data_IF_529639583946
#
_entry.id   IF_529639583946
#
_cell.length_a   1.000
_cell.length_b   1.000
_cell.length_c   1.000
_cell.angle_alpha   90.00
_cell.angle_beta   90.00
_cell.angle_gamma   90.00
#
_symmetry.space_group_name_H-M   'P 1'
#
loop_
_entity.id
_entity.type
_entity.pdbx_description
1 polymer ?
#
# COMPACT_ATOMS: atom_id res chain seq x y z
N UNK A 1 -17.53 11.04 -17.16
CA UNK A 1 -16.10 11.60 -16.85
C UNK A 1 -15.48 11.82 -18.76
N UNK A 2 -16.01 11.78 -19.23
CA UNK A 2 -15.36 11.57 -20.89
C UNK A 2 -15.39 12.72 -21.57
N UNK A 3 -16.59 14.18 -21.45
CA UNK A 3 -16.11 15.20 -22.04
C UNK A 3 -15.39 16.40 -21.75
N UNK A 4 -14.79 16.57 -20.22
CA UNK A 4 -13.89 17.46 -20.31
C UNK A 4 -12.83 17.55 -21.15
N UNK A 5 -12.23 15.55 -20.33
CA UNK A 5 -11.02 15.33 -21.30
C UNK A 5 -11.24 15.34 -22.94
N UNK A 6 -11.99 14.79 -23.55
CA UNK A 6 -12.48 15.47 -25.23
C UNK A 6 -12.08 16.82 -25.13
N UNK A 7 -13.13 17.70 -24.69
CA UNK A 7 -12.67 19.36 -24.78
C UNK A 7 -11.14 19.83 -24.39
N UNK A 8 -10.72 19.22 -23.53
CA UNK A 8 -9.20 19.23 -23.46
C UNK A 8 -8.45 19.15 -24.91
N UNK A 9 -8.68 17.63 -24.99
CA UNK A 9 -7.83 17.25 -26.12
C UNK A 9 -7.55 18.28 -27.22
N UNK A 10 -8.90 18.40 -27.79
CA UNK A 10 -9.50 19.55 -29.06
C UNK A 10 -9.14 20.79 -29.05
N UNK A 11 -8.63 21.57 -27.38
CA UNK A 11 -8.23 23.16 -27.23
C UNK A 11 -9.58 23.53 -27.42
N UNK A 12 -10.77 22.96 -27.52
CA UNK A 12 -12.27 23.33 -27.13
C UNK A 12 -12.54 24.23 -25.65
N UNK A 13 -12.01 24.80 -25.19
CA UNK A 13 -11.62 25.86 -24.51
C UNK A 13 -13.20 26.52 -24.22
N UNK A 14 -14.18 26.79 -25.12
CA UNK A 14 -15.05 28.23 -25.29
C UNK A 14 -16.53 26.61 -24.74
N UNK A 15 -16.29 25.65 -25.39
CA UNK A 15 -17.50 24.56 -25.15
C UNK A 15 -17.06 23.92 -23.84
N UNK A 16 -16.02 23.75 -23.84
CA UNK A 16 -15.34 22.95 -22.09
C UNK A 16 -16.13 24.12 -20.95
N UNK A 17 -16.03 25.33 -20.43
CA UNK A 17 -16.28 26.51 -20.04
C UNK A 17 -17.84 26.64 -19.90
N UNK A 18 -18.35 26.50 -20.90
CA UNK A 18 -20.13 27.22 -21.70
C UNK A 18 -20.75 25.68 -21.26
N UNK A 19 -20.56 24.58 -21.55
CA UNK A 19 -21.23 23.25 -21.83
C UNK A 19 -21.13 22.84 -20.62
N UNK A 20 -20.22 22.61 -20.05
CA UNK A 20 -19.74 21.98 -18.66
C UNK A 20 -19.49 21.91 -17.69
N UNK A 21 -19.03 23.17 -17.82
CA UNK A 21 -18.51 24.01 -16.44
C UNK A 21 -19.35 24.85 -16.14
N UNK A 22 -20.58 25.40 -16.77
CA UNK A 22 -21.88 26.52 -16.52
C UNK A 22 -21.21 27.94 -16.11
N UNK A 23 -20.14 27.89 -17.16
CA UNK A 23 -19.46 29.55 -17.21
C UNK A 23 -20.59 30.53 -18.16
N UNK A 24 -20.47 31.44 -18.10
CA UNK A 24 -21.04 32.62 -19.23
C UNK A 24 -20.25 33.15 -20.36
N UNK A 25 -21.02 33.44 -21.56
CA UNK A 25 -20.24 33.56 -22.75
C UNK A 25 -19.40 34.97 -22.53
N UNK A 26 -18.15 35.09 -22.59
CA UNK A 26 -17.67 35.88 -23.18
C UNK A 26 -16.93 36.38 -24.50
N UNK A 27 -16.83 37.81 -24.80
CA UNK A 27 -16.18 38.15 -26.26
C UNK A 27 -15.19 39.23 -25.65
N UNK A 28 -14.43 39.25 -26.78
CA UNK A 28 -13.03 40.10 -26.59
C UNK A 28 -11.77 39.77 -27.31
N UNK A 29 -10.75 40.51 -27.24
CA UNK A 29 -9.62 39.82 -27.41
C UNK A 29 -8.75 41.11 -26.78
N UNK A 30 -7.73 40.69 -26.10
CA UNK A 30 -6.79 41.72 -25.60
C UNK A 30 -5.59 41.68 -26.11
N UNK A 31 -5.10 42.75 -26.60
CA UNK A 31 -4.03 42.39 -27.18
C UNK A 31 -2.47 42.89 -26.36
N UNK A 32 -1.49 42.12 -26.03
CA UNK A 32 -0.33 42.76 -25.30
C UNK A 32 1.33 42.31 -26.04
N UNK A 33 1.68 43.34 -25.87
CA UNK A 33 3.32 43.05 -26.71
C UNK A 33 4.24 43.12 -25.70
N UNK A 34 4.73 42.14 -25.83
CA UNK A 34 6.29 41.33 -25.19
C UNK A 34 7.44 41.09 -25.66
N UNK A 35 8.95 41.47 -25.54
CA UNK A 35 9.65 41.47 -26.26
C UNK A 35 9.98 41.17 -27.70
N UNK A 36 8.93 42.62 -28.51
CA UNK A 36 8.61 42.93 -29.76
C UNK A 36 8.07 42.36 -30.46
N UNK A 37 7.17 40.86 -29.87
CA UNK A 37 5.76 40.24 -30.21
C UNK A 37 4.77 40.89 -29.69
N UNK A 38 3.64 41.04 -30.63
CA UNK A 38 2.16 41.13 -30.71
C UNK A 38 1.73 39.57 -29.67
N UNK A 39 0.63 39.72 -28.95
CA UNK A 39 0.23 38.63 -28.07
C UNK A 39 -0.91 38.68 -28.09
N UNK A 40 -2.00 37.73 -28.99
CA UNK A 40 -3.63 37.68 -28.87
C UNK A 40 -3.81 37.06 -27.91
N UNK A 41 -4.99 37.51 -26.61
CA UNK A 41 -5.83 36.53 -25.94
C UNK A 41 -7.34 36.72 -26.17
N UNK A 42 -7.47 35.51 -26.67
CA UNK A 42 -9.19 35.50 -26.56
C UNK A 42 -9.69 35.29 -25.30
N UNK A 43 -10.76 35.98 -25.10
CA UNK A 43 -11.69 35.94 -24.00
C UNK A 43 -12.33 34.82 -24.46
N UNK A 44 -12.49 33.95 -23.48
CA UNK A 44 -13.36 31.77 -23.94
C UNK A 44 -14.63 31.87 -23.18
N UNK A 45 -14.53 32.68 -21.64
CA UNK A 45 -15.16 32.71 -21.01
C UNK A 45 -15.61 33.29 -19.54
N UNK A 46 -16.71 33.64 -19.06
CA UNK A 46 -16.56 34.44 -17.41
C UNK A 46 -17.40 33.94 -16.70
N UNK A 47 -16.79 34.21 -15.72
CA UNK A 47 -18.18 34.22 -14.18
C UNK A 47 -17.45 35.21 -13.36
N UNK A 48 -18.89 35.92 -12.97
CA UNK A 48 -18.70 37.34 -12.00
C UNK A 48 -17.63 38.19 -12.06
N UNK A 49 -16.99 37.80 -13.31
CA UNK A 49 -15.90 39.15 -13.02
C UNK A 49 -14.60 38.74 -13.51
N UNK A 50 -14.50 37.35 -13.12
CA UNK A 50 -13.55 36.69 -13.28
C UNK A 50 -13.55 36.32 -15.06
N UNK A 51 -12.57 35.83 -15.64
CA UNK A 51 -12.19 35.84 -17.12
C UNK A 51 -11.11 35.00 -17.50
N UNK A 52 -11.36 33.99 -18.13
CA UNK A 52 -10.90 32.85 -18.76
C UNK A 52 -10.19 33.55 -20.44
N UNK A 53 -9.08 33.32 -20.42
CA UNK A 53 -8.50 34.04 -21.24
C UNK A 53 -7.60 33.19 -22.45
N UNK A 54 -7.31 32.83 -23.42
CA UNK A 54 -6.88 31.80 -24.09
C UNK A 54 -6.12 32.26 -25.07
N UNK A 55 -4.60 31.78 -25.10
CA UNK A 55 -3.20 32.43 -26.13
C UNK A 55 -3.17 30.96 -27.24
N UNK A 56 -3.03 31.38 -28.52
CA UNK A 56 -2.65 30.23 -29.01
C UNK A 56 -1.11 30.59 -29.76
N UNK A 57 0.07 29.81 -29.11
CA UNK A 57 1.37 29.94 -28.94
C UNK A 57 2.48 28.95 -30.00
N UNK A 58 3.46 29.09 -30.12
CA UNK A 58 4.51 28.56 -30.65
C UNK A 58 5.37 27.25 -29.26
N UNK A 59 5.61 26.46 -29.53
CA UNK A 59 5.92 25.38 -28.80
C UNK A 59 7.45 26.12 -27.77
N UNK A 60 8.42 26.63 -28.56
CA UNK A 60 9.67 27.33 -27.65
C UNK A 60 8.58 28.31 -26.38
N UNK A 61 8.05 29.11 -27.74
CA UNK A 61 7.26 30.04 -26.28
C UNK A 61 6.82 29.23 -25.30
N UNK A 62 6.06 28.28 -25.29
CA UNK A 62 4.84 27.84 -24.11
C UNK A 62 6.39 26.86 -23.46
N UNK A 63 7.19 26.85 -23.34
CA UNK A 63 8.47 26.73 -23.04
C UNK A 63 9.00 27.26 -22.06
N UNK A 64 9.18 28.92 -22.75
CA UNK A 64 9.38 29.79 -21.97
C UNK A 64 8.76 30.10 -20.65
N UNK A 65 8.73 29.67 -19.94
CA UNK A 65 8.15 30.25 -18.19
C UNK A 65 8.47 31.73 -18.02
N UNK A 66 9.54 32.15 -18.36
CA UNK A 66 10.05 33.20 -17.75
C UNK A 66 9.28 34.26 -19.05
N UNK A 67 9.17 34.20 -19.80
CA UNK A 67 8.11 35.18 -20.77
C UNK A 67 6.21 34.50 -20.17
N UNK A 68 6.36 33.94 -20.48
CA UNK A 68 4.67 33.29 -20.27
C UNK A 68 4.38 34.33 -18.78
N UNK A 69 5.70 34.11 -17.35
CA UNK A 69 5.27 35.29 -16.08
C UNK A 69 5.29 36.67 -16.50
N UNK A 70 6.49 37.12 -17.18
CA UNK A 70 5.71 38.74 -17.50
C UNK A 70 4.60 38.85 -18.58
N UNK A 71 4.12 37.56 -18.98
CA UNK A 71 2.72 37.95 -20.00
C UNK A 71 1.65 38.04 -18.65
N UNK A 72 1.64 37.25 -17.55
CA UNK A 72 0.82 37.41 -16.77
C UNK A 72 1.04 38.29 -16.02
N UNK A 73 2.17 38.91 -15.71
CA UNK A 73 2.34 40.16 -14.52
C UNK A 73 1.92 41.39 -15.36
N UNK A 74 1.82 41.78 -17.04
CA UNK A 74 1.73 42.72 -17.64
C UNK A 74 -0.54 42.47 -18.12
N UNK A 75 -0.60 41.11 -17.73
CA UNK A 75 -2.27 40.91 -18.11
C UNK A 75 -2.85 40.97 -16.30
N UNK A 76 -1.97 41.28 -15.36
CA UNK A 76 -2.94 41.50 -14.10
C UNK A 76 -3.04 42.72 -13.45
N UNK A 77 -2.21 43.60 -14.52
CA UNK A 77 -2.58 44.70 -14.66
C UNK A 77 -3.67 45.27 -15.59
N UNK A 78 -4.42 44.95 -16.24
CA UNK A 78 -5.08 44.99 -16.82
C UNK A 78 -6.60 44.15 -16.28
N UNK A 79 -6.52 43.18 -16.25
CA UNK A 79 -7.28 42.25 -15.41
C UNK A 79 -7.14 42.32 -14.38
N UNK A 80 -8.12 42.32 -12.84
CA UNK A 80 -8.36 41.73 -11.52
C UNK A 80 -7.82 40.33 -11.78
N UNK A 81 -9.46 39.66 -12.18
CA UNK A 81 -9.16 38.30 -11.79
C UNK A 81 -9.13 37.47 -13.14
N UNK A 82 -8.34 36.35 -13.64
CA UNK A 82 -7.98 35.85 -14.91
C UNK A 82 -7.55 34.80 -14.75
N UNK A 83 -8.18 33.57 -15.40
CA UNK A 83 -7.45 32.44 -15.55
C UNK A 83 -6.78 32.52 -17.04
N UNK A 84 -5.62 32.10 -17.27
CA UNK A 84 -4.94 32.08 -18.52
C UNK A 84 -4.31 30.89 -19.43
N UNK A 85 -4.88 30.57 -20.68
CA UNK A 85 -4.70 29.28 -20.71
C UNK A 85 -3.91 29.65 -22.39
N UNK A 86 -2.68 28.82 -22.02
CA UNK A 86 -1.31 28.92 -23.33
C UNK A 86 -1.73 27.71 -24.33
N UNK A 87 -1.88 27.45 -25.37
CA UNK A 87 -2.29 26.02 -25.96
C UNK A 87 -1.46 26.16 -27.27
N UNK A 88 -0.82 25.02 -27.92
CA UNK A 88 0.38 24.87 -29.04
C UNK A 88 -0.10 23.58 -29.80
N UNK A 89 -0.37 23.50 -31.58
CA UNK A 89 -0.81 22.35 -31.80
C UNK A 89 0.30 21.14 -32.33
N UNK A 90 1.55 21.46 -32.30
CA UNK A 90 2.80 20.61 -32.72
C UNK A 90 3.58 20.55 -31.56
N UNK A 91 3.54 18.83 -30.60
CA UNK A 91 2.61 18.35 -30.24
C UNK A 91 1.73 19.41 -29.30
N UNK A 92 0.30 18.83 -29.42
CA UNK A 92 -0.81 19.40 -28.74
C UNK A 92 -0.28 19.84 -26.89
N UNK A 93 -0.50 20.51 -26.27
CA UNK A 93 -0.19 20.86 -25.25
C UNK A 93 -0.87 22.21 -24.94
N UNK A 94 -1.16 22.49 -23.31
CA UNK A 94 -1.51 23.45 -22.62
C UNK A 94 -0.40 23.59 -21.60
N UNK A 95 -0.08 24.73 -21.26
CA UNK A 95 -0.03 25.59 -20.21
C UNK A 95 -1.06 26.81 -19.35
N UNK A 96 -2.00 25.91 -18.27
CA UNK A 96 -2.82 26.34 -17.30
C UNK A 96 -2.27 27.72 -16.50
N UNK A 97 -2.26 29.01 -16.40
CA UNK A 97 -2.29 29.76 -15.16
C UNK A 97 -3.31 30.13 -14.89
N UNK A 98 -2.98 30.73 -13.61
CA UNK A 98 -3.76 31.28 -12.39
C UNK A 98 -2.59 32.07 -11.16
N UNK A 99 -3.55 33.72 -11.28
CA UNK A 99 -2.14 34.62 -10.36
C UNK A 99 -3.13 35.12 -9.48
N UNK A 100 -2.77 34.41 -8.25
CA UNK A 100 -3.39 35.26 -6.86
C UNK A 100 -3.11 36.52 -6.32
N UNK A 101 -3.44 37.86 -6.21
CA UNK A 101 -3.01 38.60 -5.23
C UNK A 101 -2.75 38.00 -3.91
N UNK A 102 -1.52 38.37 -3.51
CA UNK A 102 -1.79 37.79 -2.23
C UNK A 102 -1.99 38.77 -1.26
N UNK A 103 -2.28 38.81 0.09
CA UNK A 103 -2.36 39.10 1.04
C UNK A 103 -2.17 40.70 0.95
N UNK A 104 -1.12 41.22 0.79
CA UNK A 104 -0.25 42.21 0.55
C UNK A 104 -0.96 43.10 -0.47
N UNK A 105 -1.92 42.47 -2.04
CA UNK A 105 -2.44 43.25 -2.79
C UNK A 105 -1.55 43.48 -4.18
N UNK A 106 0.05 43.11 -3.54
CA UNK A 106 1.60 43.61 -4.62
C UNK A 106 1.91 42.76 -4.97
N UNK A 107 1.76 41.14 -4.64
CA UNK A 107 2.46 40.44 -4.67
C UNK A 107 1.51 39.16 -5.83
N UNK A 108 1.75 38.78 -6.96
CA UNK A 108 1.49 37.65 -7.38
C UNK A 108 2.05 36.36 -7.26
N UNK A 109 1.02 35.42 -6.92
CA UNK A 109 1.50 33.78 -6.56
C UNK A 109 1.04 33.24 -7.62
N UNK A 110 1.99 32.77 -9.18
CA UNK A 110 2.37 32.38 -10.07
C UNK A 110 2.10 30.69 -10.10
N UNK A 111 0.95 30.46 -10.07
CA UNK A 111 0.58 28.61 -10.57
C UNK A 111 0.57 28.18 -11.66
N UNK A 112 1.03 26.73 -12.37
CA UNK A 112 0.97 26.95 -14.05
C UNK A 112 1.03 25.52 -13.45
N UNK A 113 -0.33 25.09 -14.46
CA UNK A 113 -0.05 23.44 -14.92
C UNK A 113 -0.05 23.12 -16.26
N UNK A 114 1.38 22.89 -16.66
CA UNK A 114 2.02 22.32 -17.80
C UNK A 114 1.11 21.18 -18.16
N UNK A 115 0.75 20.40 -19.22
CA UNK A 115 0.80 19.32 -19.72
C UNK A 115 0.41 18.61 -21.52
N UNK A 116 0.02 17.82 -21.41
CA UNK A 116 -0.42 17.69 -22.91
C UNK A 116 -2.19 17.16 -22.70
N UNK A 117 -2.55 18.13 -23.85
CA UNK A 117 -3.72 17.92 -24.27
C UNK A 117 -4.42 16.26 -24.65
N UNK A 118 -3.57 15.78 -25.35
CA UNK A 118 -3.92 13.83 -25.13
C UNK A 118 -3.95 13.16 -23.93
N UNK A 119 -3.21 13.74 -23.22
CA UNK A 119 -3.24 13.03 -21.72
C UNK A 119 -2.96 13.83 -20.49
N UNK A 120 -4.25 14.65 -20.19
CA UNK A 120 -4.46 15.78 -19.34
C UNK A 120 -4.39 14.48 -17.95
N UNK A 121 -3.85 15.29 -16.67
CA UNK A 121 -3.55 14.52 -15.45
C UNK A 121 -4.91 14.28 -14.89
N UNK A 122 -5.39 12.89 -14.16
CA UNK A 122 -6.17 12.51 -14.27
C UNK A 122 -7.02 13.21 -12.80
N UNK A 123 -5.70 14.01 -12.38
CA UNK A 123 -6.24 14.93 -10.58
C UNK A 123 -6.44 16.43 -11.32
N UNK A 124 -6.31 17.18 -11.98
CA UNK A 124 -6.45 17.73 -12.76
C UNK A 124 -8.04 17.94 -13.55
N UNK A 125 -8.43 16.61 -14.12
CA UNK A 125 -9.75 16.66 -14.62
C UNK A 125 -10.53 16.34 -13.84
N UNK A 126 -10.36 15.75 -12.69
CA UNK A 126 -11.22 15.86 -10.98
C UNK A 126 -11.30 17.10 -10.42
N UNK A 127 -10.18 17.89 -10.59
CA UNK A 127 -10.35 19.17 -9.84
C UNK A 127 -11.08 20.18 -10.94
N UNK A 128 -10.98 20.17 -12.15
CA UNK A 128 -11.64 21.02 -13.32
C UNK A 128 -13.25 20.66 -12.60
N UNK A 129 -13.70 19.74 -12.68
CA UNK A 129 -15.31 19.78 -12.41
C UNK A 129 -15.83 20.33 -10.93
N UNK A 130 -14.40 20.69 -10.74
CA UNK A 130 -15.50 21.60 -9.33
C UNK A 130 -15.42 23.21 -9.65
N UNK A 131 -15.09 23.13 -10.74
CA UNK A 131 -14.86 24.73 -11.48
C UNK A 131 -16.78 24.75 -11.83
N UNK A 132 -17.15 23.67 -11.95
CA UNK A 132 -18.99 24.00 -12.18
C UNK A 132 -19.46 24.98 -11.12
N UNK A 133 -20.35 25.29 -11.98
CA UNK A 133 -21.76 25.98 -11.55
C UNK A 133 -23.33 25.07 -11.84
N UNK A 134 -23.80 25.05 -11.01
CA UNK A 134 -24.80 24.20 -11.43
C UNK A 134 -26.09 25.58 -11.64
N UNK A 135 -27.34 25.76 -12.91
CA UNK A 135 -28.28 26.65 -12.54
C UNK A 135 -29.25 26.97 -11.61
N UNK A 136 -29.39 26.03 -10.44
CA UNK A 136 -29.26 26.46 -9.21
C UNK A 136 -28.69 27.52 -8.21
N UNK A 137 -27.69 27.04 -8.69
CA UNK A 137 -26.45 28.09 -8.04
C UNK A 137 -25.64 29.05 -8.79
N UNK A 138 -26.29 29.30 -9.52
CA UNK A 138 -26.21 31.24 -10.85
C UNK A 138 -26.89 32.00 -10.07
N UNK A 139 -28.11 32.00 -9.84
CA UNK A 139 -28.77 33.10 -9.20
C UNK A 139 -28.13 33.41 -8.15
N UNK A 140 -27.64 33.20 -6.87
CA UNK A 140 -26.79 33.01 -5.66
C UNK A 140 -25.28 33.45 -5.67
N UNK A 141 -25.03 32.61 -6.93
CA UNK A 141 -23.39 33.04 -6.60
C UNK A 141 -22.82 34.33 -6.89
N UNK A 142 -21.93 34.97 -6.00
CA UNK A 142 -21.36 35.56 -5.70
C UNK A 142 -20.14 36.22 -6.35
N UNK A 143 -19.13 36.82 -6.84
CA UNK A 143 -18.03 36.54 -7.00
C UNK A 143 -16.92 36.25 -6.29
N UNK A 144 -17.57 36.88 -4.80
CA UNK A 144 -16.67 36.22 -3.87
C UNK A 144 -16.43 34.10 -3.54
N UNK A 145 -17.90 33.83 -3.43
CA UNK A 145 -17.74 32.84 -3.83
C UNK A 145 -16.99 31.74 -5.52
N UNK A 146 -18.04 32.78 -6.24
CA UNK A 146 -16.71 32.14 -7.71
C UNK A 146 -15.28 31.80 -7.50
N UNK A 147 -14.39 33.33 -6.33
CA UNK A 147 -13.31 33.32 -6.40
C UNK A 147 -12.79 32.10 -5.46
N UNK A 148 -13.64 32.12 -4.38
CA UNK A 148 -13.47 30.75 -3.82
C UNK A 148 -13.47 29.46 -4.29
N UNK A 149 -14.21 29.62 -5.14
CA UNK A 149 -14.30 27.59 -5.84
C UNK A 149 -13.29 27.74 -6.82
N UNK A 150 -12.87 29.10 -7.76
CA UNK A 150 -11.59 28.64 -8.03
C UNK A 150 -10.13 28.46 -7.41
N UNK A 151 -10.09 29.84 -6.73
CA UNK A 151 -9.28 28.97 -5.64
C UNK A 151 -8.88 27.91 -5.34
N UNK A 152 -9.86 27.54 -4.40
CA UNK A 152 -9.81 26.02 -4.22
C UNK A 152 -9.72 24.67 -5.12
N UNK A 153 -10.29 25.23 -6.63
CA UNK A 153 -9.51 24.18 -7.45
C UNK A 153 -8.16 24.39 -8.25
N UNK A 154 -7.67 25.37 -7.85
CA UNK A 154 -6.41 25.75 -8.94
C UNK A 154 -5.63 26.80 -7.70
N UNK A 155 -6.05 26.70 -6.32
CA UNK A 155 -4.67 26.53 -5.42
C UNK A 155 -4.90 25.82 -4.99
N UNK A 156 -5.34 24.55 -5.16
CA UNK A 156 -5.06 23.11 -4.57
C UNK A 156 -3.78 22.35 -5.47
N UNK A 157 -2.28 22.71 -4.71
CA UNK A 157 -1.19 21.50 -4.46
C UNK A 157 -0.93 22.57 -3.51
N UNK A 158 -0.74 21.82 -2.30
CA UNK A 158 0.42 21.96 -1.20
C UNK A 158 1.32 21.28 -1.58
N UNK A 159 1.47 20.27 -1.93
CA UNK A 159 1.76 19.10 -2.48
C UNK A 159 3.21 19.28 -3.75
N UNK A 160 3.30 20.30 -4.50
CA UNK A 160 3.82 20.75 -5.05
C UNK A 160 4.77 22.26 -4.90
N UNK A 161 4.47 22.70 -3.71
CA UNK A 161 4.50 24.25 -3.24
C UNK A 161 6.38 24.08 -2.70
N UNK A 162 7.11 22.91 -2.45
CA UNK A 162 8.71 23.16 -2.98
C UNK A 162 9.16 23.27 -4.21
N UNK A 163 8.38 23.43 -5.52
CA UNK A 163 8.54 24.31 -6.40
C UNK A 163 8.40 24.96 -7.13
N UNK A 164 6.93 24.98 -6.26
CA UNK A 164 6.73 26.47 -7.14
C UNK A 164 6.57 27.52 -6.25
N UNK A 165 7.35 27.38 -4.80
CA UNK A 165 7.96 28.83 -4.42
C UNK A 165 9.51 29.49 -4.96
N UNK A 166 10.13 28.36 -6.03
CA UNK A 166 11.23 28.28 -6.11
C UNK A 166 11.59 28.70 -8.05
N UNK A 167 10.88 29.72 -8.62
CA UNK A 167 11.63 29.71 -9.61
C UNK A 167 12.56 29.23 -10.29
N UNK A 168 14.04 29.34 -9.75
CA UNK A 168 15.23 29.23 -10.07
C UNK A 168 15.33 27.59 -10.22
N UNK A 169 14.49 26.73 -9.69
CA UNK A 169 14.46 25.35 -9.43
C UNK A 169 14.04 24.58 -10.70
N UNK A 170 13.15 25.27 -11.57
CA UNK A 170 12.63 24.91 -13.15
C UNK A 170 13.72 24.96 -13.99
N UNK A 171 14.27 26.40 -13.64
CA UNK A 171 14.89 26.57 -14.90
C UNK A 171 16.34 25.68 -14.89
N UNK A 172 16.75 25.40 -13.14
CA UNK A 172 18.04 24.92 -13.23
C UNK A 172 17.62 23.04 -13.31
N UNK A 173 16.85 23.22 -13.05
CA UNK A 173 16.14 21.25 -13.57
C UNK A 173 16.55 21.15 -15.35
N UNK A 174 15.74 22.40 -15.86
CA UNK A 174 16.18 21.72 -17.40
C UNK A 174 17.55 22.05 -17.87
N UNK A 175 18.57 23.12 -17.31
CA UNK A 175 19.50 23.17 -17.95
C UNK A 175 20.11 21.86 -17.54
N UNK A 176 19.86 21.44 -16.07
CA UNK A 176 20.95 20.17 -15.91
C UNK A 176 20.30 18.96 -16.90
N UNK A 177 19.21 19.07 -17.43
CA UNK A 177 18.68 17.59 -17.99
C UNK A 177 19.42 18.04 -19.28
N UNK A 178 19.65 19.32 -19.83
CA UNK A 178 20.08 19.40 -20.99
C UNK A 178 21.71 18.95 -21.34
N UNK A 179 22.32 19.52 -19.91
CA UNK A 179 23.49 18.69 -20.03
C UNK A 179 23.61 17.55 -19.57
N UNK A 180 22.42 16.67 -19.17
CA UNK A 180 22.30 15.15 -19.19
C UNK A 180 22.08 14.66 -20.72
N UNK A 181 21.40 15.31 -22.12
CA UNK A 181 21.31 14.76 -22.88
C UNK A 181 22.84 14.76 -23.74
N UNK A 182 23.51 16.04 -23.33
CA UNK A 182 25.12 16.63 -24.10
C UNK A 182 25.94 15.11 -22.94
N UNK A 183 25.79 15.27 -21.83
CA UNK A 183 26.70 14.25 -20.69
C UNK A 183 26.86 13.08 -20.79
N UNK A 184 28.28 12.31 -19.86
CA UNK A 184 27.61 11.27 -19.62
C UNK A 184 27.28 10.97 -17.91
N UNK A 185 27.89 10.00 -17.16
CA UNK A 185 27.53 9.55 -15.98
C UNK A 185 27.33 10.88 -15.26
N UNK A 186 28.67 11.60 -14.96
CA UNK A 186 29.05 13.01 -14.06
C UNK A 186 27.40 13.49 -14.46
N UNK A 187 26.99 14.22 -15.58
CA UNK A 187 25.42 14.63 -15.50
C UNK A 187 24.07 14.02 -14.86
N UNK A 188 24.58 12.96 -15.26
CA UNK A 188 23.36 12.21 -14.61
C UNK A 188 23.26 12.15 -13.28
N UNK A 189 24.68 11.99 -12.53
CA UNK A 189 25.15 12.25 -11.13
C UNK A 189 24.58 13.48 -10.42
N UNK A 190 24.96 14.84 -11.40
CA UNK A 190 24.55 15.92 -10.80
C UNK A 190 23.24 16.33 -11.07
N UNK A 191 22.43 15.96 -12.12
CA UNK A 191 21.41 15.89 -11.89
C UNK A 191 20.46 15.14 -11.00
N UNK A 192 20.81 13.65 -10.66
CA UNK A 192 20.14 13.14 -9.49
C UNK A 192 20.45 14.28 -8.15
N UNK A 193 21.35 14.36 -8.20
CA UNK A 193 22.27 15.37 -6.72
C UNK A 193 21.09 16.77 -6.72
N UNK A 194 21.14 17.57 -7.42
CA UNK A 194 20.18 18.42 -7.51
C UNK A 194 18.60 18.39 -6.96
N UNK A 195 18.29 17.57 -7.80
CA UNK A 195 17.09 16.46 -7.16
C UNK A 195 16.99 15.80 -5.87
N UNK A 196 17.92 15.65 -4.69
CA UNK A 196 17.69 14.97 -3.52
C UNK A 196 16.32 15.95 -2.80
N UNK A 197 15.93 17.09 -2.48
CA UNK A 197 15.22 17.51 -2.18
C UNK A 197 14.16 16.97 -2.73
N UNK A 198 13.62 16.58 -3.84
CA UNK A 198 12.18 16.26 -4.37
C UNK A 198 12.03 14.58 -3.59
N UNK A 199 13.27 14.50 -3.38
CA UNK A 199 12.62 12.47 -2.63
C UNK A 199 12.83 13.03 -1.22
N UNK A 200 13.60 13.20 -0.64
CA UNK A 200 12.86 13.92 0.61
C UNK A 200 11.69 14.35 1.34
N UNK A 201 11.63 15.07 0.20
CA UNK A 201 9.51 15.63 0.36
C UNK A 201 8.94 14.39 0.01
N UNK A 202 9.13 13.48 -1.26
CA UNK A 202 8.00 12.54 -1.26
C UNK A 202 8.22 11.54 -0.44
N UNK A 203 9.45 11.28 -0.09
CA UNK A 203 9.60 10.01 1.16
C UNK A 203 9.02 10.23 2.45
N UNK A 204 8.91 11.37 3.01
CA UNK A 204 8.12 12.05 4.27
C UNK A 204 6.70 11.55 4.05
N UNK A 205 6.57 11.20 3.21
CA UNK A 205 5.06 11.12 3.02
C UNK A 205 4.85 9.55 3.58
N UNK A 206 5.88 8.74 3.04
CA UNK A 206 5.61 7.50 3.28
C UNK A 206 5.83 6.91 5.08
N UNK A 207 6.78 7.65 4.96
CA UNK A 207 6.96 7.33 6.67
C UNK A 207 6.23 6.94 7.60
N UNK A 208 5.10 8.06 7.29
CA UNK A 208 3.76 7.92 7.93
C UNK A 208 2.83 6.56 7.64
N UNK A 209 3.07 5.92 6.98
CA UNK A 209 1.94 4.87 6.26
C UNK A 209 2.72 3.80 6.90
N UNK A 210 4.24 3.57 7.18
CA UNK A 210 4.74 1.97 7.21
C UNK A 210 5.35 2.46 8.60
N UNK A 211 5.52 3.63 9.49
CA UNK A 211 6.00 3.52 10.49
C UNK A 211 7.69 3.02 10.60
N UNK A 212 8.43 3.35 9.10
CA UNK A 212 9.25 3.02 8.66
C UNK A 212 10.69 4.07 9.03
N UNK A 213 12.05 4.09 8.72
CA UNK A 213 12.90 5.11 8.95
C UNK A 213 12.70 5.73 7.68
N UNK A 214 12.45 7.30 7.90
CA UNK A 214 13.00 8.19 6.65
C UNK A 214 14.31 8.18 5.60
N UNK A 215 15.39 7.71 6.65
CA UNK A 215 17.15 7.37 5.34
C UNK A 215 16.33 6.07 4.52
N UNK A 216 15.67 4.96 5.01
CA UNK A 216 15.20 4.01 4.14
C UNK A 216 14.25 4.18 2.97
N UNK A 217 13.22 5.60 3.23
CA UNK A 217 12.08 5.77 2.36
C UNK A 217 12.81 6.69 1.59
N UNK A 218 13.75 7.53 2.03
CA UNK A 218 14.57 8.21 0.85
C UNK A 218 15.71 7.40 0.07
N UNK A 219 15.75 6.29 0.33
CA UNK A 219 16.84 5.47 -0.27
C UNK A 219 16.06 4.54 -1.42
N UNK A 220 15.09 4.39 -0.68
CA UNK A 220 13.68 3.47 -1.90
C UNK A 220 13.55 4.93 -3.11
N UNK A 221 12.95 5.97 -2.52
CA UNK A 221 12.82 7.01 -3.54
C UNK A 221 13.93 7.49 -4.30
N UNK A 222 15.48 7.78 -3.40
CA UNK A 222 16.29 7.89 -4.61
C UNK A 222 16.49 6.98 -5.82
N UNK A 223 16.32 5.63 -5.83
CA UNK A 223 16.16 4.52 -6.46
C UNK A 223 15.22 4.59 -7.77
N UNK A 224 13.97 5.30 -7.23
CA UNK A 224 12.77 6.05 -8.06
C UNK A 224 13.35 7.40 -9.01
N UNK A 225 14.11 8.49 -8.19
CA UNK A 225 14.40 9.13 -9.09
C UNK A 225 15.66 8.87 -10.38
N UNK A 226 16.50 7.89 -9.75
CA UNK A 226 17.17 7.81 -10.69
C UNK A 226 16.99 7.09 -11.66
N UNK A 227 15.56 5.85 -11.82
CA UNK A 227 15.11 5.81 -12.71
C UNK A 227 14.08 6.57 -13.43
N UNK A 228 13.38 7.66 -12.75
CA UNK A 228 13.46 8.73 -13.50
C UNK A 228 13.83 9.50 -14.49
N UNK A 229 15.25 9.79 -14.06
CA UNK A 229 16.61 10.56 -14.53
C UNK A 229 16.99 9.71 -15.81
N UNK A 230 16.73 8.34 -16.01
CA UNK A 230 17.34 7.78 -17.03
C UNK A 230 16.39 7.31 -18.38
N UNK A 231 15.16 7.62 -17.77
CA UNK A 231 13.78 7.34 -18.51
C UNK A 231 13.43 9.14 -18.77
N UNK A 232 13.77 10.21 -18.48
CA UNK A 232 13.15 11.79 -18.72
C UNK A 232 13.60 11.86 -20.30
N UNK A 233 12.06 12.29 -20.46
CA UNK A 233 12.30 12.89 -21.81
C UNK A 233 12.08 14.22 -22.09
N UNK A 234 12.87 15.23 -22.23
CA UNK A 234 12.95 16.83 -22.20
C UNK A 234 11.70 16.96 -23.94
N UNK A 235 11.57 16.27 -24.67
CA UNK A 235 11.06 16.66 -26.08
C UNK A 235 9.58 16.22 -25.59
N UNK A 236 9.62 15.25 -24.14
CA UNK A 236 8.10 15.62 -24.01
C UNK A 236 7.77 16.49 -23.18
N UNK A 237 8.73 17.03 -22.44
CA UNK A 237 8.49 18.29 -21.68
C UNK A 237 7.26 18.95 -20.73
N UNK A 238 7.50 17.97 -20.38
CA UNK A 238 6.74 18.09 -18.90
C UNK A 238 8.09 18.44 -18.26
N UNK A 239 7.59 19.01 -17.06
CA UNK A 239 8.58 19.06 -15.90
C UNK A 239 9.44 17.88 -15.58
N UNK A 240 10.62 17.64 -14.70
CA UNK A 240 11.19 16.64 -14.49
C UNK A 240 10.36 16.21 -13.37
N UNK A 241 10.05 17.37 -12.40
CA UNK A 241 9.58 16.82 -11.13
C UNK A 241 8.20 16.23 -11.11
N UNK A 242 7.61 16.70 -12.42
CA UNK A 242 6.12 16.05 -12.61
C UNK A 242 5.86 14.72 -12.97
N UNK A 243 6.94 14.11 -13.24
CA UNK A 243 7.76 12.75 -14.07
C UNK A 243 7.92 12.24 -12.78
N UNK A 244 9.05 13.00 -12.07
CA UNK A 244 9.67 12.17 -10.98
C UNK A 244 9.06 11.57 -9.83
N UNK A 245 8.28 12.50 -9.60
CA UNK A 245 7.36 12.46 -8.48
C UNK A 245 6.47 11.46 -8.25
N UNK A 246 5.60 10.21 -9.81
CA UNK A 246 5.19 9.13 -9.93
C UNK A 246 6.29 8.33 -9.97
N UNK A 247 7.23 8.30 -10.26
CA UNK A 247 8.30 7.46 -10.54
C UNK A 247 8.71 7.35 -8.79
N UNK A 248 9.42 8.23 -8.07
CA UNK A 248 9.84 8.45 -6.74
C UNK A 248 8.76 7.56 -5.74
N UNK A 249 7.09 8.33 -5.91
CA UNK A 249 6.44 7.87 -5.12
C UNK A 249 6.03 6.00 -5.57
N UNK A 250 5.79 5.88 -6.79
CA UNK A 250 5.81 4.41 -7.25
C UNK A 250 6.62 2.98 -6.40
N UNK A 251 8.07 3.80 -6.70
CA UNK A 251 8.80 2.78 -5.70
C UNK A 251 8.62 2.98 -4.69
N UNK A 252 8.75 4.56 -3.57
CA UNK A 252 8.43 3.92 -2.00
C UNK A 252 7.14 3.12 -2.00
N UNK A 253 6.44 3.17 -2.72
CA UNK A 253 5.04 2.33 -2.59
C UNK A 253 5.05 0.92 -2.66
N UNK A 254 5.82 0.52 -3.86
CA UNK A 254 6.21 -0.96 -3.75
C UNK A 254 7.11 -1.17 -2.36
N UNK A 255 8.23 -0.85 -2.67
CA UNK A 255 9.71 -0.94 -1.58
C UNK A 255 9.16 -0.64 -0.21
N UNK A 256 8.06 0.25 0.30
CA UNK A 256 7.22 -0.31 1.33
C UNK A 256 6.72 -1.32 1.20
N UNK A 257 5.68 -1.27 1.22
CA UNK A 257 5.58 -2.76 1.34
C UNK A 257 6.00 -4.05 1.11
N UNK A 258 7.09 -4.37 0.54
CA UNK A 258 7.95 -5.23 0.54
C UNK A 258 8.92 -5.39 2.05
N UNK A 259 9.01 -4.00 2.67
CA UNK A 259 10.26 -4.15 3.43
C UNK A 259 9.90 -4.00 4.94
N UNK A 260 8.63 -2.81 4.95
CA UNK A 260 8.49 -1.83 5.89
C UNK A 260 7.60 -2.61 6.69
N UNK A 261 6.94 -4.35 6.45
CA UNK A 261 6.16 -4.75 7.42
C UNK A 261 6.84 -5.90 7.85
N UNK A 262 6.66 -6.13 9.50
CA UNK A 262 6.91 -7.19 9.91
C UNK A 262 6.36 -8.38 9.12
N UNK A 263 5.14 -8.43 9.34
CA UNK A 263 4.32 -9.51 8.06
C UNK A 263 4.01 -8.76 7.12
N UNK A 264 4.80 -9.56 5.52
CA UNK A 264 4.58 -9.06 4.41
C UNK A 264 2.81 -9.21 4.05
N UNK A 265 2.04 -8.08 3.70
CA UNK A 265 0.91 -8.79 3.56
C UNK A 265 1.19 -7.83 1.68
N UNK A 266 0.46 -8.84 0.72
CA UNK A 266 0.07 -8.64 -0.47
C UNK A 266 -0.17 -7.14 -0.48
N UNK A 267 0.37 -6.21 -1.92
CA UNK A 267 0.85 -4.57 -2.13
C UNK A 267 -0.93 -4.29 -2.55
N UNK A 268 -1.32 -5.07 -3.19
CA UNK A 268 -3.44 -4.89 -3.46
C UNK A 268 -4.02 -5.09 -2.49
N UNK A 269 -3.36 -5.56 -0.90
CA UNK A 269 -4.55 -5.63 -0.30
C UNK A 269 -3.94 -4.43 0.77
N UNK A 270 -2.72 -4.10 0.86
CA UNK A 270 -2.06 -3.40 1.99
C UNK A 270 -1.97 -1.77 1.74
N UNK A 271 -2.60 -1.38 0.14
CA UNK A 271 -3.06 0.04 0.34
C UNK A 271 -4.44 0.37 0.60
N UNK A 272 -5.33 -0.42 0.04
CA UNK A 272 -6.74 -0.31 0.97
C UNK A 272 -6.92 -0.09 1.77
N UNK A 273 -6.19 -1.28 2.33
CA UNK A 273 -5.73 -1.04 4.31
C UNK A 273 -5.60 0.32 4.63
N UNK A 274 -4.60 0.63 4.08
CA UNK A 274 -4.05 1.52 5.08
C UNK A 274 -4.60 3.07 4.73
N UNK A 275 -5.63 2.80 3.40
CA UNK A 275 -6.49 3.95 3.53
C UNK A 275 -7.62 3.91 4.06
N UNK A 276 -7.79 2.71 4.47
CA UNK A 276 -9.42 2.55 5.29
C UNK A 276 -9.28 2.93 6.73
N UNK A 277 -7.25 2.41 7.29
CA UNK A 277 -7.22 2.90 8.22
C UNK A 277 -7.16 4.84 9.07
N UNK A 278 -6.56 5.14 7.83
CA UNK A 278 -7.06 6.70 7.75
C UNK A 278 -7.93 7.17 7.90
N UNK A 279 -8.96 6.43 7.47
CA UNK A 279 -10.59 7.12 6.90
C UNK A 279 -11.10 6.42 8.28
N UNK A 280 -10.60 5.61 9.30
CA UNK A 280 -11.15 5.07 10.48
C UNK A 280 -10.43 6.33 11.54
N UNK A 281 -9.29 6.05 11.47
CA UNK A 281 -8.49 7.77 12.25
C UNK A 281 -9.59 8.90 12.19
N UNK A 282 -9.79 9.08 11.31
CA UNK A 282 -10.99 10.74 11.27
C UNK A 282 -12.03 10.40 11.39
N UNK A 283 -12.65 9.20 11.14
CA UNK A 283 -14.28 8.84 11.94
C UNK A 283 -14.07 8.53 13.17
N UNK A 284 -13.28 8.08 13.92
CA UNK A 284 -12.58 8.26 15.17
C UNK A 284 -12.67 9.33 15.68
N UNK A 285 -11.95 10.69 14.96
CA UNK A 285 -11.75 11.68 15.82
C UNK A 285 -12.82 12.25 15.78
N UNK A 286 -14.11 12.41 15.39
CA UNK A 286 -15.26 12.97 14.88
C UNK A 286 -16.37 12.50 15.81
N UNK A 287 -16.56 10.97 15.81
CA UNK A 287 -17.37 10.37 16.37
C UNK A 287 -17.11 9.01 17.75
N UNK A 288 -15.67 8.54 17.76
CA UNK A 288 -15.41 7.95 18.69
C UNK A 288 -15.84 6.57 17.88
N UNK A 289 -15.55 5.43 18.91
CA UNK A 289 -15.37 4.20 18.42
C UNK A 289 -17.06 3.53 17.86
N UNK A 290 -18.38 4.39 18.28
CA UNK A 290 -19.35 4.05 17.83
C UNK A 290 -19.45 4.19 16.54
N UNK A 291 -18.94 5.33 16.12
CA UNK A 291 -18.98 5.73 14.34
C UNK A 291 -17.88 5.17 13.35
N UNK A 292 -16.99 4.65 13.98
CA UNK A 292 -16.06 3.50 13.57
C UNK A 292 -16.74 2.04 13.20
N UNK A 293 -17.22 2.00 14.37
CA UNK A 293 -18.17 0.38 14.04
C UNK A 293 -19.22 0.55 13.33
N UNK A 294 -20.37 1.54 13.27
CA UNK A 294 -21.24 2.12 11.97
C UNK A 294 -20.39 2.10 10.73
N UNK A 295 -19.38 2.75 10.55
CA UNK A 295 -18.67 2.67 9.09
C UNK A 295 -18.08 1.33 8.80
N UNK A 296 -17.93 0.56 9.46
CA UNK A 296 -17.48 -0.89 9.07
C UNK A 296 -18.71 -1.75 8.65
N UNK A 297 -19.91 -0.90 9.35
CA UNK A 297 -20.58 -2.14 9.06
C UNK A 297 -21.35 -1.38 7.27
N UNK A 298 -21.37 -0.31 6.91
CA UNK A 298 -21.46 0.06 6.05
C UNK A 298 -20.25 -0.06 4.75
N UNK A 299 -19.60 -0.31 5.37
CA UNK A 299 -18.40 -0.75 4.39
C UNK A 299 -18.68 -2.14 3.57
N UNK A 300 -18.65 -2.85 4.69
CA UNK A 300 -19.20 -4.55 4.44
C UNK A 300 -19.79 -4.55 3.35
N UNK A 301 -21.41 -3.43 3.46
CA UNK A 301 -22.43 -3.55 2.65
C UNK A 301 -21.58 -3.02 1.10
N UNK A 302 -20.95 -1.65 0.80
CA UNK A 302 -20.16 -1.32 0.25
C UNK A 302 -18.99 -2.08 -0.62
N UNK A 303 -18.22 -2.54 0.05
CA UNK A 303 -17.02 -3.63 -0.51
C UNK A 303 -16.52 -4.61 0.67
N UNK A 304 -17.19 -5.80 0.46
CA UNK A 304 -17.00 -7.14 0.89
C UNK A 304 -15.75 -7.00 1.46
N UNK A 305 -15.10 -7.49 -0.11
CA UNK A 305 -13.96 -7.73 -0.06
C UNK A 305 -12.72 -7.20 1.56
N UNK A 306 -12.76 -5.64 0.94
CA UNK A 306 -12.06 -4.94 1.95
C UNK A 306 -12.64 -5.36 3.49
N UNK A 307 -13.83 -5.24 3.63
CA UNK A 307 -14.11 -5.62 4.90
C UNK A 307 -13.81 -6.92 5.40
N UNK A 308 -13.32 -8.12 5.04
CA UNK A 308 -13.41 -9.24 5.03
C UNK A 308 -11.31 -9.26 5.18
N UNK A 309 -10.77 -8.76 4.65
CA UNK A 309 -9.08 -8.53 5.10
C UNK A 309 -9.01 -7.35 6.18
N UNK A 310 -9.69 -6.81 5.99
CA UNK A 310 -9.38 -5.36 7.51
C UNK A 310 -9.02 -6.11 8.82
N UNK A 311 -9.85 -7.54 9.14
CA UNK A 311 -9.51 -7.86 10.50
C UNK A 311 -7.99 -8.31 10.29
N UNK A 312 -7.56 -9.22 9.03
CA UNK A 312 -6.52 -9.96 8.99
C UNK A 312 -5.14 -8.51 9.31
N UNK A 313 -5.49 -7.76 8.51
CA UNK A 313 -4.62 -6.22 8.35
C UNK A 313 -4.07 -5.55 9.44
N UNK A 314 -5.43 -5.78 10.41
CA UNK A 314 -5.19 -4.87 11.47
C UNK A 314 -4.49 -5.36 12.74
N UNK A 315 -4.76 -6.74 12.33
CA UNK A 315 -3.98 -7.84 13.38
C UNK A 315 -2.43 -7.90 13.53
N UNK A 316 -2.25 -7.66 12.06
CA UNK A 316 -0.29 -8.12 12.06
C UNK A 316 0.05 -6.46 11.85
N UNK A 317 -0.54 -5.41 12.03
CA UNK A 317 -0.31 -4.02 12.68
C UNK A 317 -0.29 -3.97 14.34
N UNK A 318 -1.15 -4.30 14.94
CA UNK A 318 -1.76 -4.72 16.27
C UNK A 318 -0.58 -4.68 17.10
N UNK A 319 0.57 -4.73 17.08
CA UNK A 319 1.93 -4.84 18.39
C UNK A 319 0.98 -4.55 19.97
N UNK A 320 0.87 -5.70 20.91
CA UNK A 320 0.38 -5.93 22.12
C UNK A 320 1.79 -5.54 22.93
N UNK A 321 1.40 -4.76 23.85
CA UNK A 321 2.63 -4.75 24.74
C UNK A 321 2.76 -5.87 25.86
N UNK A 322 3.60 -6.60 25.71
CA UNK A 322 3.69 -7.16 27.18
C UNK A 322 4.14 -7.31 28.05
N UNK A 323 4.54 -5.69 28.25
CA UNK A 323 5.08 -5.04 29.85
C UNK A 323 4.31 -5.14 30.78
N UNK A 324 2.97 -5.33 30.64
CA UNK A 324 2.39 -4.94 31.95
C UNK A 324 1.53 -6.58 32.11
N UNK A 325 1.42 -7.14 33.79
CA UNK A 325 1.62 -8.48 33.75
C UNK A 325 0.06 -8.46 34.26
N UNK A 326 -1.06 -7.13 33.96
CA UNK A 326 -2.15 -7.26 34.42
C UNK A 326 -3.06 -6.81 33.19
N UNK A 327 -2.07 -6.40 31.73
CA UNK A 327 -2.90 -6.87 30.98
C UNK A 327 -3.63 -8.42 30.56
N UNK A 328 -4.98 -8.40 29.55
CA UNK A 328 -5.30 -10.09 29.35
C UNK A 328 -4.07 -10.15 28.30
N UNK A 329 -3.51 -9.85 27.74
CA UNK A 329 -2.85 -10.11 26.42
C UNK A 329 -1.31 -10.71 27.07
N UNK A 330 -0.75 -9.97 28.30
CA UNK A 330 0.18 -10.79 28.90
C UNK A 330 -0.17 -12.47 29.31
N UNK A 331 -1.37 -12.16 30.13
CA UNK A 331 -1.72 -13.27 30.31
C UNK A 331 -2.04 -14.87 29.37
N UNK A 332 -2.73 -14.56 28.48
CA UNK A 332 -2.80 -14.76 26.92
C UNK A 332 -1.02 -15.74 26.67
N UNK A 333 -0.22 -14.51 26.51
CA UNK A 333 0.89 -15.11 26.14
C UNK A 333 1.83 -15.82 27.14
N UNK A 334 1.38 -15.68 28.47
CA UNK A 334 1.68 -16.73 29.33
C UNK A 334 1.43 -18.21 29.39
N UNK A 335 0.10 -18.36 29.07
CA UNK A 335 -0.34 -19.31 28.66
C UNK A 335 -0.16 -20.22 27.56
N UNK A 336 0.24 -19.67 27.10
CA UNK A 336 1.06 -20.49 25.52
C UNK A 336 1.56 -21.93 26.52
N UNK A 337 2.09 -22.71 25.79
CA UNK A 337 2.18 -24.36 26.58
C UNK A 337 3.82 -23.61 26.15
N UNK A 338 4.69 -23.59 27.53
CA UNK A 338 5.95 -23.65 27.32
C UNK A 338 6.05 -25.07 26.69
N UNK A 339 6.89 -24.37 25.05
CA UNK A 339 7.18 -26.31 24.47
C UNK A 339 8.63 -26.91 26.28
N UNK A 340 7.74 -27.82 26.11
CA UNK A 340 7.80 -28.83 27.11
C UNK A 340 9.11 -28.58 27.02
N UNK A 341 10.61 -28.29 27.81
CA UNK A 341 12.16 -28.31 28.26
C UNK A 341 12.50 -29.87 27.09
N UNK A 342 13.11 -29.94 26.27
CA UNK A 342 13.15 -31.06 25.38
C UNK A 342 14.46 -31.97 26.16
N UNK A 343 15.04 -31.39 26.88
CA UNK A 343 15.50 -32.24 28.13
C UNK A 343 15.32 -33.09 29.51
N UNK A 344 13.68 -32.17 30.07
CA UNK A 344 12.78 -32.77 30.85
C UNK A 344 11.79 -33.71 30.29
N UNK A 345 11.42 -33.41 28.79
CA UNK A 345 10.99 -34.47 28.17
C UNK A 345 11.49 -35.41 27.77
N UNK A 346 12.57 -35.39 27.49
CA UNK A 346 13.58 -36.52 27.05
C UNK A 346 13.68 -37.78 28.44
N UNK A 347 14.25 -36.94 29.43
CA UNK A 347 14.19 -37.85 30.86
C UNK A 347 13.06 -38.40 31.14
N UNK A 348 12.17 -37.76 31.43
CA UNK A 348 10.46 -37.96 31.47
C UNK A 348 10.10 -39.45 30.56
N UNK A 349 10.31 -39.38 29.01
CA UNK A 349 10.53 -40.29 28.29
C UNK A 349 11.39 -41.47 28.55
N UNK A 350 12.11 -40.85 28.97
CA UNK A 350 13.54 -42.53 29.27
C UNK A 350 13.00 -42.82 30.41
N UNK A 351 12.84 -42.47 31.74
CA UNK A 351 11.74 -42.73 32.72
C UNK A 351 10.34 -43.62 32.70
N UNK A 352 9.81 -43.41 31.91
CA UNK A 352 8.55 -43.93 31.18
C UNK A 352 8.69 -45.17 30.41
N UNK A 353 9.94 -45.37 29.49
CA UNK A 353 10.67 -46.18 28.70
C UNK A 353 11.19 -47.31 30.11
N UNK A 354 11.45 -46.77 30.39
CA UNK A 354 12.10 -48.03 31.64
C UNK A 354 11.24 -48.63 32.53
N UNK A 355 10.59 -48.05 33.05
CA UNK A 355 9.18 -48.62 33.60
C UNK A 355 8.26 -49.75 32.58
N UNK A 356 7.94 -49.19 31.59
CA UNK A 356 7.43 -50.06 30.38
C UNK A 356 8.41 -51.24 30.04
N UNK A 357 9.86 -51.04 30.01
CA UNK A 357 11.00 -52.37 29.98
C UNK A 357 10.69 -52.89 31.11
N UNK A 358 10.80 -52.78 32.48
CA UNK A 358 10.81 -53.58 33.64
C UNK A 358 9.06 -54.17 33.42
N UNK A 359 8.16 -53.47 33.41
CA UNK A 359 6.63 -54.26 33.57
C UNK A 359 7.25 -55.50 32.50
N UNK A 360 7.86 -55.02 31.39
CA UNK A 360 7.97 -56.16 30.29
C UNK A 360 8.51 -57.41 30.50
N UNK A 361 9.61 -57.32 31.33
CA UNK A 361 10.42 -57.95 31.69
C UNK A 361 9.80 -58.88 32.82
N UNK A 362 8.70 -58.55 33.32
CA UNK A 362 8.21 -59.34 34.22
C UNK A 362 7.50 -60.39 33.52
N UNK A 363 6.92 -60.44 32.33
CA UNK A 363 6.55 -61.33 31.64
C UNK A 363 7.39 -62.89 31.14
N UNK A 364 6.60 -63.61 31.02
CA UNK A 364 7.38 -64.86 30.11
C UNK A 364 7.84 -64.62 28.78
N UNK A 365 9.41 -65.17 29.04
CA UNK A 365 9.99 -64.50 27.66
C UNK A 365 9.62 -64.48 26.24
N UNK A 366 8.44 -65.84 26.11
CA UNK A 366 8.21 -65.59 24.76
C UNK A 366 6.55 -64.49 24.59
N UNK A 367 6.03 -64.62 26.25
CA UNK A 367 4.98 -63.31 25.66
C UNK A 367 5.55 -61.53 25.85
N UNK A 368 6.80 -61.56 26.30
CA UNK A 368 7.25 -60.46 26.59
C UNK A 368 7.78 -59.90 24.55
N UNK A 369 8.42 -61.32 24.50
CA UNK A 369 8.44 -60.58 22.73
C UNK A 369 7.84 -60.20 22.05
N UNK A 370 6.56 -61.26 22.22
CA UNK A 370 5.03 -60.39 21.27
C UNK A 370 4.68 -59.51 21.68
N UNK A 371 5.26 -58.62 22.91
CA UNK A 371 4.87 -57.08 22.99
C UNK A 371 5.80 -56.24 22.69
N UNK A 372 7.41 -56.65 22.24
CA UNK A 372 8.19 -55.81 21.89
C UNK A 372 7.88 -56.07 20.15
N UNK A 373 7.80 -56.98 19.78
CA UNK A 373 7.86 -56.93 18.32
C UNK A 373 6.30 -56.13 17.95
N UNK A 374 5.58 -56.94 18.42
CA UNK A 374 3.70 -55.68 18.13
C UNK A 374 3.79 -53.87 18.22
N UNK A 375 5.13 -53.22 19.44
CA UNK A 375 4.80 -52.64 19.56
C UNK A 375 6.27 -51.32 19.54
N UNK A 376 7.50 -52.84 18.65
CA UNK A 376 8.91 -51.68 18.05
C UNK A 376 9.09 -51.16 19.39
N UNK A 377 9.55 -52.16 20.69
CA UNK A 377 10.21 -51.15 21.85
C UNK A 377 11.72 -51.66 21.05
N UNK A 378 12.18 -52.84 20.39
CA UNK A 378 13.65 -52.94 20.20
C UNK A 378 14.14 -53.26 19.10
N UNK A 379 13.21 -52.43 18.03
CA UNK A 379 13.21 -52.05 16.29
C UNK A 379 11.94 -51.46 16.00
N UNK A 380 11.51 -52.45 14.60
CA UNK A 380 10.14 -51.91 13.66
C UNK A 380 9.53 -52.57 14.37
N UNK A 381 7.98 -51.88 14.59
CA UNK A 381 6.30 -52.13 14.72
C UNK A 381 6.29 -53.69 13.80
N UNK A 382 6.06 -55.13 14.12
CA UNK A 382 5.42 -56.12 13.23
C UNK A 382 4.16 -56.43 13.26
N UNK A 383 3.54 -56.73 12.81
CA UNK A 383 2.33 -57.51 12.24
C UNK A 383 1.95 -58.46 13.50
N UNK A 384 0.79 -59.20 13.29
CA UNK A 384 0.45 -60.18 14.10
C UNK A 384 0.57 -60.79 13.44
N UNK A 385 0.55 -61.22 12.04
CA UNK A 385 0.99 -62.54 11.19
C UNK A 385 2.79 -62.23 11.18
N UNK A 386 3.46 -61.98 11.05
CA UNK A 386 4.55 -61.88 11.02
C UNK A 386 5.15 -61.86 11.76
N UNK A 387 4.50 -61.69 13.13
CA UNK A 387 5.24 -62.43 14.69
C UNK A 387 5.03 -63.94 14.75
N UNK A 388 3.40 -64.36 13.93
CA UNK A 388 3.34 -65.60 13.76
C UNK A 388 4.07 -66.73 13.22
N UNK A 389 4.30 -66.38 12.04
CA UNK A 389 5.34 -67.04 10.94
C UNK A 389 7.13 -66.87 11.85
N UNK A 390 7.13 -65.92 12.46
CA UNK A 390 8.51 -66.30 13.67
C UNK A 390 8.68 -67.44 14.62
N UNK A 391 7.42 -67.37 14.96
CA UNK A 391 7.09 -68.15 15.85
C UNK A 391 6.24 -69.23 15.68
N UNK A 392 6.48 -69.60 14.43
CA UNK A 392 5.65 -70.93 14.22
C UNK A 392 4.19 -70.84 14.84
N UNK A 393 3.57 -69.65 15.33
CA UNK A 393 1.84 -70.10 15.28
C UNK A 393 0.74 -69.07 14.64
N UNK A 394 -0.45 -69.55 14.68
CA UNK A 394 -1.67 -68.51 13.76
C UNK A 394 -1.33 -67.50 14.27
N UNK A 395 -1.52 -66.22 13.52
CA UNK A 395 -2.06 -64.72 13.56
C UNK A 395 -3.10 -64.73 14.84
N UNK A 396 -4.27 -65.49 14.75
CA UNK A 396 -5.14 -65.22 16.33
C UNK A 396 -4.39 -65.93 17.19
N UNK A 397 -3.42 -66.83 17.54
CA UNK A 397 -2.67 -67.12 18.64
C UNK A 397 -2.20 -65.86 19.24
N UNK A 398 -1.43 -65.34 18.37
CA UNK A 398 -0.46 -64.39 18.88
C UNK A 398 -1.31 -63.18 19.51
N UNK A 399 -2.67 -63.02 18.61
CA UNK A 399 -3.66 -62.26 19.29
C UNK A 399 -4.38 -62.58 20.55
N UNK A 400 -4.67 -63.64 21.09
CA UNK A 400 -5.39 -64.30 22.01
C UNK A 400 -4.27 -64.12 22.61
N UNK A 401 -2.56 -64.09 23.08
CA UNK A 401 -1.73 -63.95 24.13
C UNK A 401 -1.81 -62.69 24.27
N UNK A 402 -1.81 -61.46 23.15
CA UNK A 402 -1.55 -60.17 23.17
C UNK A 402 -3.08 -59.67 24.40
N UNK A 403 -4.01 -60.53 24.01
CA UNK A 403 -5.35 -59.88 24.42
C UNK A 403 -5.44 -60.54 26.36
N UNK A 404 -4.59 -61.52 26.53
CA UNK A 404 -4.32 -61.68 27.74
C UNK A 404 -3.22 -60.98 28.49
N UNK A 405 -2.19 -60.59 27.65
CA UNK A 405 -0.93 -59.90 28.44
C UNK A 405 -1.24 -58.24 28.66
N UNK A 406 -2.04 -57.76 27.66
CA UNK A 406 -2.39 -56.29 27.72
C UNK A 406 -2.85 -55.50 28.95
N UNK A 407 -3.74 -56.49 29.55
CA UNK A 407 -4.10 -56.15 31.08
C UNK A 407 -3.95 -56.37 31.91
N UNK A 408 -2.29 -57.23 32.00
CA UNK A 408 -1.86 -57.10 32.78
C UNK A 408 -1.02 -56.56 33.11
N UNK A 409 -0.19 -56.04 31.77
CA UNK A 409 0.64 -55.08 31.96
C UNK A 409 0.03 -53.58 32.13
N UNK A 410 -1.19 -53.32 32.12
CA UNK A 410 -2.29 -52.41 32.61
C UNK A 410 -1.74 -51.94 34.10
N UNK A 411 -2.30 -53.16 34.90
CA UNK A 411 -2.43 -53.43 35.82
C UNK A 411 -1.30 -52.92 36.22
N UNK A 412 0.13 -53.43 35.95
CA UNK A 412 1.32 -53.29 36.80
C UNK A 412 1.73 -51.92 36.43
N UNK A 413 1.13 -50.93 35.33
CA UNK A 413 2.06 -49.68 34.87
C UNK A 413 0.80 -48.57 35.92
N UNK A 414 -0.67 -49.01 35.79
CA UNK A 414 -1.61 -47.96 36.15
C UNK A 414 -0.92 -47.44 37.55
N UNK A 415 -0.12 -48.01 38.66
CA UNK A 415 -0.13 -47.32 39.92
C UNK A 415 1.22 -46.54 39.63
N UNK A 416 2.34 -46.84 38.67
CA UNK A 416 3.19 -46.26 38.65
C UNK A 416 3.05 -45.18 37.88
N UNK A 417 2.31 -45.31 36.64
CA UNK A 417 2.18 -43.92 35.49
C UNK A 417 1.13 -43.38 35.74
N UNK A 418 0.18 -43.21 36.92
CA UNK A 418 -1.08 -42.63 37.64
C UNK A 418 -1.80 -42.78 36.22
N UNK A 419 -2.07 -43.55 35.51
CA UNK A 419 -2.61 -43.90 34.32
C UNK A 419 -4.39 -44.33 35.23
N UNK A 420 -5.18 -43.93 34.14
CA UNK A 420 -6.72 -44.33 34.30
C UNK A 420 -7.16 -45.55 34.59
N UNK A 421 -7.52 -46.53 35.69
CA UNK A 421 -8.14 -47.91 35.53
C UNK A 421 -8.81 -48.04 34.36
N UNK A 422 -8.44 -49.40 34.01
CA UNK A 422 -9.63 -49.61 32.39
C UNK A 422 -10.58 -50.43 33.16
N UNK A 423 -11.71 -49.25 32.87
CA UNK A 423 -13.18 -49.83 33.10
C UNK A 423 -13.41 -50.25 31.71
N UNK A 424 -13.34 -51.74 31.81
CA UNK A 424 -14.32 -52.84 29.90
C UNK A 424 -13.41 -53.01 29.59
N UNK A 425 -13.27 -54.28 28.73
CA UNK A 425 -12.35 -54.90 28.08
C UNK A 425 -12.67 -54.86 26.71
N UNK A 426 -13.58 -53.89 26.20
CA UNK A 426 -14.04 -53.47 24.60
C UNK A 426 -13.08 -52.64 23.90
N UNK A 427 -12.17 -52.00 24.43
CA UNK A 427 -11.27 -51.13 23.59
C UNK A 427 -10.14 -51.41 23.23
N UNK A 428 -10.15 -53.00 22.66
CA UNK A 428 -8.73 -53.34 21.72
C UNK A 428 -9.09 -53.14 20.13
N UNK A 429 -10.04 -52.64 19.73
CA UNK A 429 -10.29 -51.94 18.46
C UNK A 429 -9.09 -52.05 17.97
N UNK A 430 -8.89 -52.15 17.24
CA UNK A 430 -7.52 -52.35 15.77
C UNK A 430 -7.88 -50.27 15.27
N UNK A 431 -7.11 -49.81 15.73
CA UNK A 431 -7.24 -48.78 14.86
C UNK A 431 -7.31 -48.79 13.71
N UNK A 432 -8.25 -48.30 12.94
CA UNK A 432 -8.51 -48.81 10.88
C UNK A 432 -7.19 -48.18 10.65
N UNK A 433 -6.99 -49.15 9.39
CA UNK A 433 -5.76 -47.88 8.80
C UNK A 433 -6.01 -46.41 7.94
N UNK A 434 -7.01 -46.18 8.69
CA UNK A 434 -7.12 -44.66 8.69
C UNK A 434 -6.95 -43.55 9.34
N UNK A 435 -6.30 -44.07 10.61
CA UNK A 435 -6.04 -43.33 11.53
C UNK A 435 -4.24 -43.97 12.24
N UNK A 436 -3.65 -43.79 10.94
CA UNK A 436 -2.07 -43.36 10.94
C UNK A 436 -1.78 -42.30 11.37
N UNK A 437 -1.21 -42.34 12.30
CA UNK A 437 -0.60 -41.02 12.82
C UNK A 437 0.58 -40.80 12.07
N UNK A 438 0.89 -39.77 10.99
CA UNK A 438 2.04 -39.81 10.22
C UNK A 438 3.94 -40.19 11.35
N UNK A 439 4.32 -41.29 10.45
CA UNK A 439 5.25 -41.49 11.21
C UNK A 439 6.46 -40.36 10.94
N UNK A 440 6.81 -40.33 12.11
CA UNK A 440 8.63 -39.61 12.74
C UNK A 440 9.02 -38.93 11.45
N UNK A 441 9.42 -39.73 10.38
CA UNK A 441 10.06 -39.35 9.09
C UNK A 441 8.62 -38.03 8.51
N UNK A 442 7.58 -38.11 8.26
CA UNK A 442 6.71 -37.16 7.92
C UNK A 442 6.85 -35.86 8.77
N UNK A 443 6.96 -36.12 9.90
CA UNK A 443 7.21 -34.87 11.44
C UNK A 443 8.34 -33.94 10.82
N UNK A 444 9.76 -34.94 10.41
CA UNK A 444 10.80 -34.04 10.62
C UNK A 444 11.16 -33.40 8.64
N UNK A 445 10.16 -33.33 7.76
CA UNK A 445 10.07 -32.92 6.56
C UNK A 445 9.16 -32.14 6.50
N UNK A 446 7.97 -31.83 7.57
CA UNK A 446 7.43 -30.51 7.85
C UNK A 446 8.28 -29.79 8.44
N UNK A 447 9.36 -29.78 9.70
CA UNK A 447 10.38 -29.15 10.77
C UNK A 447 10.82 -28.35 9.58
N UNK A 448 11.39 -28.54 8.27
CA UNK A 448 12.38 -27.76 7.31
C UNK A 448 11.67 -27.38 6.37
N UNK A 449 10.68 -27.48 6.16
CA UNK A 449 9.35 -26.48 5.12
C UNK A 449 8.65 -25.23 5.98
N UNK A 450 9.08 -24.63 6.85
CA UNK A 450 8.75 -23.43 7.80
C UNK A 450 10.25 -22.65 8.08
#
# INVERSE_FOLDING_TARGET
MTDIAHYLAEHRFQELFLEELGWDRAAGRIELTLDGRVWDLQKVAQKRGIQVLHGQTDRPTLRNRARLRRLQQKLAGLIHEHVVIYSCDGPRRQVWQWAVRRDDGRRLRHREHPFFSHSPPSRLLHRLNGLRFTLDEEEEVTLIDALRRVRQVLDHDAEFDFFARHPWYAEQSDRLAQAMEEGGEAALHAFVLFHRPLVNWVAQRFVFFFDGDIEDAAQSGFLGLLHAARRYDRSRGAEFSTYAVHCIEGLCKRDGALWFQSIRVPIHLLWPCLNLQRELERVYAVGGQVAINEYLIELAARDPALAREWPHFHQTRSLKSLSQPSEPEYREARQLPARANPLALGVEHAERREIVRDAIATLKSRDAAFVRLKYGFDGEEQTLEQIGQQYGVTRERVRQRLVKILPRLQRLLAPVLKLPMPTSYDEIREPSEAEAVPTASESAELAIAE
#
